data_IF_428027833526
#
_entry.id   IF_428027833526
#
_cell.length_a   1.000
_cell.length_b   1.000
_cell.length_c   1.000
_cell.angle_alpha   90.00
_cell.angle_beta   90.00
_cell.angle_gamma   90.00
#
_symmetry.space_group_name_H-M   'P 1'
#
loop_
_entity.id
_entity.type
_entity.pdbx_description
1 polymer ?
#
# COMPACT_ATOMS: atom_id res chain seq x y z
N UNK A 1 -23.63 -23.26 17.37
CA UNK A 1 -23.04 -23.47 16.05
C UNK A 1 -22.63 -22.11 15.75
N UNK A 2 -21.32 -21.75 15.88
CA UNK A 2 -20.34 -20.21 15.77
C UNK A 2 -20.87 -19.97 14.17
N UNK A 3 -21.84 -19.38 13.71
CA UNK A 3 -21.76 -19.20 12.43
C UNK A 3 -20.04 -18.42 11.60
N UNK A 4 -19.64 -19.53 11.35
CA UNK A 4 -18.06 -18.77 10.52
C UNK A 4 -18.69 -17.64 9.36
N UNK A 5 -19.31 -16.42 10.05
CA UNK A 5 -19.15 -15.49 8.72
C UNK A 5 -17.81 -15.06 7.94
N UNK A 6 -17.44 -15.10 6.82
CA UNK A 6 -16.42 -15.55 5.85
C UNK A 6 -16.44 -14.08 6.38
N UNK A 7 -15.28 -13.26 6.97
CA UNK A 7 -15.24 -11.84 6.95
C UNK A 7 -15.21 -11.14 5.78
N UNK A 8 -16.17 -10.04 5.37
CA UNK A 8 -16.20 -9.09 4.73
C UNK A 8 -14.85 -8.74 4.17
N UNK A 9 -14.55 -8.53 2.42
CA UNK A 9 -13.61 -7.70 1.96
C UNK A 9 -12.84 -6.71 3.00
N UNK A 10 -13.90 -5.51 3.33
CA UNK A 10 -13.64 -4.58 4.06
C UNK A 10 -13.09 -4.67 5.52
N UNK A 11 -13.63 -5.64 6.32
CA UNK A 11 -13.28 -6.19 7.68
C UNK A 11 -11.72 -6.23 7.27
N UNK A 12 -11.38 -7.48 5.94
CA UNK A 12 -10.08 -7.91 6.03
C UNK A 12 -8.76 -6.93 5.55
N UNK A 13 -9.37 -5.71 4.63
CA UNK A 13 -8.31 -4.77 3.96
C UNK A 13 -8.28 -3.73 5.27
N UNK A 14 -9.62 -3.09 6.13
CA UNK A 14 -9.34 -2.11 7.03
C UNK A 14 -9.24 -2.44 8.35
N UNK A 15 -9.32 -3.95 8.37
CA UNK A 15 -9.16 -4.35 10.17
C UNK A 15 -7.76 -4.48 10.70
N UNK A 16 -7.61 -4.79 12.06
CA UNK A 16 -6.84 -5.37 12.66
C UNK A 16 -5.44 -4.61 12.51
N UNK A 17 -5.34 -3.27 12.62
CA UNK A 17 -3.93 -2.12 11.79
C UNK A 17 -3.57 -2.18 10.23
N UNK A 18 -4.63 -3.31 9.56
CA UNK A 18 -3.62 -3.53 8.02
C UNK A 18 -3.23 -1.69 7.23
N UNK A 19 -4.47 -0.84 7.17
CA UNK A 19 -4.25 0.17 6.80
C UNK A 19 -3.24 0.67 6.94
N UNK A 20 -2.94 0.96 8.69
CA UNK A 20 -1.77 1.55 9.51
C UNK A 20 -0.31 0.86 9.08
N UNK A 21 -0.07 -0.37 9.10
CA UNK A 21 1.10 -0.65 8.24
C UNK A 21 1.24 -0.61 7.02
N UNK A 22 0.15 -1.12 5.89
CA UNK A 22 -0.25 0.02 4.76
C UNK A 22 0.41 1.29 4.32
N UNK A 23 -0.10 2.31 4.96
CA UNK A 23 0.40 3.24 4.90
C UNK A 23 1.94 3.69 5.48
N UNK A 24 2.28 2.91 6.32
CA UNK A 24 3.65 3.17 6.80
C UNK A 24 4.03 2.47 5.70
N UNK A 25 4.32 1.07 5.03
CA UNK A 25 5.21 0.88 4.06
C UNK A 25 4.79 1.65 2.88
N UNK A 26 3.91 2.24 2.53
CA UNK A 26 3.66 3.19 1.04
C UNK A 26 4.36 4.32 1.75
N UNK A 27 4.72 4.89 2.98
CA UNK A 27 5.36 6.19 3.03
C UNK A 27 7.37 6.17 3.01
N UNK A 28 7.68 4.60 3.34
CA UNK A 28 9.09 4.17 3.48
C UNK A 28 9.51 3.83 1.85
N UNK A 29 8.62 2.72 1.55
CA UNK A 29 8.92 2.04 0.25
C UNK A 29 8.43 3.65 -1.17
N UNK A 30 7.70 4.38 -1.28
CA UNK A 30 7.08 5.26 -1.89
C UNK A 30 8.19 6.45 -1.88
N UNK A 31 8.67 7.28 -0.83
CA UNK A 31 9.86 7.58 -0.66
C UNK A 31 11.00 7.37 -1.68
N UNK A 32 11.56 6.02 -1.29
CA UNK A 32 12.92 5.62 -1.85
C UNK A 32 12.38 5.42 -3.56
N UNK A 33 11.39 4.83 -3.93
CA UNK A 33 10.85 4.64 -5.16
C UNK A 33 10.65 6.58 -5.60
N UNK A 34 10.25 7.24 -5.11
CA UNK A 34 10.20 8.69 -5.83
C UNK A 34 11.56 9.01 -5.90
N UNK A 35 12.28 8.93 -4.62
CA UNK A 35 14.19 9.09 -4.87
C UNK A 35 14.62 8.52 -6.43
N UNK A 36 14.51 7.56 -6.29
CA UNK A 36 14.67 6.77 -7.56
C UNK A 36 14.39 6.86 -9.09
N UNK A 37 13.04 7.34 -9.27
CA UNK A 37 12.09 7.66 -10.68
C UNK A 37 12.38 9.00 -10.35
N UNK A 38 12.71 10.01 -9.42
CA UNK A 38 12.49 11.27 -9.57
C UNK A 38 13.38 12.03 -9.05
N UNK A 39 14.36 11.74 -8.63
CA UNK A 39 15.58 12.32 -7.66
C UNK A 39 16.16 13.09 -8.68
N UNK A 40 16.67 12.54 -9.79
CA UNK A 40 17.40 13.65 -10.96
C UNK A 40 16.28 14.75 -11.33
N UNK A 41 15.27 14.42 -11.45
CA UNK A 41 14.50 15.60 -12.19
C UNK A 41 14.40 16.81 -11.27
N UNK A 42 13.90 16.08 -9.84
CA UNK A 42 14.47 17.09 -8.34
C UNK A 42 15.32 17.91 -8.36
N UNK A 43 16.82 17.20 -8.82
CA UNK A 43 18.18 18.11 -8.97
C UNK A 43 18.10 18.97 -9.90
N UNK A 44 17.78 18.27 -11.12
CA UNK A 44 17.89 19.31 -12.30
C UNK A 44 16.60 20.53 -12.38
N UNK A 45 16.16 20.81 -11.44
CA UNK A 45 14.58 21.36 -11.72
C UNK A 45 13.99 21.41 -12.47
N UNK A 46 13.87 20.40 -12.90
CA UNK A 46 12.54 19.99 -14.10
C UNK A 46 11.18 19.87 -13.82
N UNK A 47 10.58 19.84 -14.79
CA UNK A 47 8.66 19.75 -14.04
C UNK A 47 8.71 18.56 -13.54
N UNK A 48 7.76 18.65 -12.59
CA UNK A 48 7.59 17.47 -12.02
C UNK A 48 6.23 16.88 -12.15
N UNK A 49 5.97 15.52 -12.34
CA UNK A 49 4.72 15.02 -12.87
C UNK A 49 4.07 14.38 -11.29
N UNK A 50 3.21 15.24 -10.65
CA UNK A 50 2.80 14.84 -9.15
C UNK A 50 1.85 13.81 -9.22
N UNK A 51 1.29 13.82 -10.47
CA UNK A 51 0.32 12.57 -10.63
C UNK A 51 1.18 11.45 -10.32
N UNK A 52 2.75 10.63 -10.84
CA UNK A 52 3.53 9.96 -10.99
C UNK A 52 3.75 9.68 -9.86
N UNK A 53 4.38 10.95 -9.11
CA UNK A 53 4.84 10.87 -7.43
C UNK A 53 3.71 10.19 -6.84
N UNK A 54 2.19 10.50 -7.07
CA UNK A 54 1.42 10.32 -6.14
C UNK A 54 1.04 8.76 -6.48
N UNK A 55 1.31 8.43 -7.84
CA UNK A 55 0.80 6.86 -7.84
C UNK A 55 2.33 5.41 -7.50
N UNK A 56 3.57 6.41 -7.25
CA UNK A 56 4.55 6.09 -6.44
C UNK A 56 4.41 5.68 -4.70
N UNK A 57 3.50 6.21 -4.10
CA UNK A 57 2.92 5.64 -2.90
C UNK A 57 1.50 4.76 -2.56
N UNK A 58 0.72 5.22 -3.91
CA UNK A 58 -0.67 4.39 -4.43
C UNK A 58 0.18 2.70 -4.31
N UNK A 59 1.12 2.88 -5.54
CA UNK A 59 1.47 1.06 -4.98
C UNK A 59 1.90 0.22 -4.52
N UNK A 60 2.98 0.55 -3.59
CA UNK A 60 3.18 0.43 -2.26
C UNK A 60 2.02 -0.18 -1.35
N UNK A 61 1.26 0.98 -1.37
CA UNK A 61 0.10 0.47 -0.19
C UNK A 61 -0.97 -0.35 -0.82
N UNK A 62 -1.36 -0.44 -2.24
CA UNK A 62 -2.44 -1.09 -2.75
C UNK A 62 -1.81 -3.08 -2.52
N UNK A 63 0.12 -3.21 -2.69
CA UNK A 63 0.47 -3.83 -2.67
C UNK A 63 0.75 -4.60 -1.25
N UNK A 64 0.87 -3.82 -0.46
CA UNK A 64 0.58 -3.98 1.03
C UNK A 64 -0.76 -4.46 1.96
N UNK A 65 -2.05 -4.00 1.19
CA UNK A 65 -3.43 -3.92 1.30
C UNK A 65 -3.34 -5.67 0.93
N UNK A 66 -2.88 -5.58 -0.41
CA UNK A 66 -3.73 -7.34 -0.53
C UNK A 66 -3.45 -8.41 -0.40
N UNK A 67 -1.21 -8.20 -0.02
CA UNK A 67 -0.74 -9.24 1.06
C UNK A 67 -1.18 -9.57 2.17
N UNK A 68 -1.63 -7.98 2.77
CA UNK A 68 -2.43 -8.39 3.95
C UNK A 68 -3.74 -9.35 3.68
N UNK A 69 -4.75 -8.98 3.05
CA UNK A 69 -5.50 -9.53 2.80
C UNK A 69 -5.89 -11.30 2.30
N UNK A 70 -4.81 -10.94 1.53
CA UNK A 70 -4.69 -12.84 0.34
C UNK A 70 -3.88 -13.68 1.96
N UNK A 71 -2.91 -12.79 2.41
CA UNK A 71 -2.35 -13.67 3.41
C UNK A 71 -3.78 -14.27 5.31
N UNK A 72 -4.56 -13.22 5.32
CA UNK A 72 -5.82 -13.54 6.25
C UNK A 72 -7.07 -14.71 5.72
N UNK A 73 -6.98 -14.45 4.39
CA UNK A 73 -7.58 -15.55 3.71
C UNK A 73 -6.90 -16.69 3.88
N UNK A 74 -5.43 -17.20 3.36
CA UNK A 74 -5.05 -18.27 3.81
C UNK A 74 -4.77 -19.13 5.48
N UNK A 75 -5.28 -18.03 6.21
CA UNK A 75 -5.09 -18.86 7.21
C UNK A 75 -6.55 -18.93 7.85
N UNK A 76 -7.73 -18.82 7.25
CA UNK A 76 -8.69 -19.09 7.60
C UNK A 76 -9.52 -20.71 6.33
N UNK A 77 -8.49 -20.81 5.58
CA UNK A 77 -9.05 -21.81 4.94
C UNK A 77 -7.99 -23.09 5.53
#
# INVERSE_FOLDING_TARGET
MKQTATPDFFQLAFGDGTPKKALMTALVVGTILTTINHGDVILRGESINYFKIMLTYCVPFCVTTWGAIHGKRVKLL
#
